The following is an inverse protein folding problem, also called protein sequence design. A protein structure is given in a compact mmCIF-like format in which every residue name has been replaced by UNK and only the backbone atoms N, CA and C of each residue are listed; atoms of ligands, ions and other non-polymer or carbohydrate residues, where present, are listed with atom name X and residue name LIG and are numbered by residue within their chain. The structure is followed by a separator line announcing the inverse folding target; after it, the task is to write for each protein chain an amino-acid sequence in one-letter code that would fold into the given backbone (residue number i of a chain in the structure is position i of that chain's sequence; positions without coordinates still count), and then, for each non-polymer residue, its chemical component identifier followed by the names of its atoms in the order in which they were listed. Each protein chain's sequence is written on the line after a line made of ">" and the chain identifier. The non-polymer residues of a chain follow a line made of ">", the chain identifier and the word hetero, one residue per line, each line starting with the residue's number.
data_IF_977974767287
#
_entry.id   IF_977974767287
#
_cell.length_a   1.000
_cell.length_b   1.000
_cell.length_c   1.000
_cell.angle_alpha   90.00
_cell.angle_beta   90.00
_cell.angle_gamma   90.00
#
_symmetry.space_group_name_H-M   'P 1'
#
loop_
_entity.id
_entity.type
_entity.pdbx_description
1 polymer ?
#
# COMPACT_ATOMS: atom_id res chain seq x y z
N UNK A 1 -2.83 -18.91 3.96
CA UNK A 1 -3.51 -17.77 4.81
C UNK A 1 -3.16 -18.34 5.87
N UNK A 2 -3.48 -18.71 6.59
CA UNK A 2 -4.43 -19.27 7.81
C UNK A 2 -2.81 -19.94 8.30
N UNK A 3 -2.07 -20.53 8.01
CA UNK A 3 -0.58 -20.45 8.20
C UNK A 3 0.38 -20.01 8.33
N UNK A 4 0.19 -19.02 7.07
CA UNK A 4 1.18 -17.84 7.04
C UNK A 4 1.33 -16.86 7.96
N UNK A 5 -0.41 -16.84 9.02
CA UNK A 5 -0.60 -16.08 10.20
C UNK A 5 0.06 -16.84 11.54
N UNK A 6 -0.22 -18.31 11.52
CA UNK A 6 -0.10 -18.79 12.38
C UNK A 6 -1.16 -19.50 13.17
N UNK A 7 -2.31 -19.53 12.46
CA UNK A 7 -3.58 -20.29 13.05
C UNK A 7 -4.05 -21.60 12.26
N UNK A 8 -5.08 -22.06 12.89
CA UNK A 8 -5.74 -22.43 12.21
C UNK A 8 -6.60 -22.31 11.08
N UNK A 9 -6.89 -23.68 10.12
CA UNK A 9 -7.65 -22.97 8.82
C UNK A 9 -9.53 -22.72 9.31
N UNK A 10 -9.98 -22.89 10.29
CA UNK A 10 -11.24 -23.17 11.24
C UNK A 10 -10.77 -21.68 11.55
N UNK A 11 -10.68 -21.51 12.65
CA UNK A 11 -10.16 -20.27 13.37
C UNK A 11 -9.96 -19.26 12.29
N UNK A 12 -9.15 -19.10 11.15
CA UNK A 12 -9.28 -18.49 10.03
C UNK A 12 -10.62 -18.08 9.28
N UNK A 13 -11.53 -19.34 9.32
CA UNK A 13 -12.67 -18.72 8.17
C UNK A 13 -13.85 -18.74 9.06
N UNK A 14 -13.69 -18.46 10.76
CA UNK A 14 -14.79 -17.72 11.25
C UNK A 14 -14.19 -16.70 11.61
N UNK A 15 -13.04 -16.07 11.79
CA UNK A 15 -12.35 -14.73 11.63
C UNK A 15 -13.28 -13.90 10.00
N UNK A 16 -13.05 -14.93 8.93
CA UNK A 16 -13.51 -13.85 8.03
C UNK A 16 -14.94 -14.02 7.89
N UNK A 17 -15.71 -14.28 8.34
CA UNK A 17 -17.37 -14.44 8.70
C UNK A 17 -17.39 -14.01 9.93
N UNK A 18 -16.79 -13.25 10.34
CA UNK A 18 -16.84 -12.18 11.44
C UNK A 18 -17.29 -13.06 12.68
N UNK A 19 -17.60 -14.41 13.18
CA UNK A 19 -18.05 -15.22 14.19
C UNK A 19 -17.46 -14.75 15.19
N UNK A 20 -16.12 -14.47 15.32
CA UNK A 20 -14.75 -14.64 15.92
C UNK A 20 -13.66 -13.14 15.76
N UNK A 21 -13.68 -12.25 17.14
CA UNK A 21 -12.92 -11.13 16.94
C UNK A 21 -11.12 -12.47 16.96
N UNK A 22 -9.99 -11.61 16.66
CA UNK A 22 -9.03 -11.75 16.22
C UNK A 22 -8.24 -11.07 17.71
N UNK A 23 -7.39 -12.07 18.96
CA UNK A 23 -6.88 -11.34 19.73
C UNK A 23 -5.93 -10.28 19.08
N UNK A 24 -5.21 -9.23 19.56
CA UNK A 24 -4.61 -7.57 19.40
C UNK A 24 -3.16 -8.90 18.91
N UNK A 25 -2.79 -10.15 19.47
CA UNK A 25 -1.22 -10.11 18.84
C UNK A 25 -1.82 -10.87 17.12
N UNK A 26 -2.97 -11.24 17.40
CA UNK A 26 -3.56 -11.94 15.95
C UNK A 26 -3.88 -11.04 14.78
N UNK A 27 -4.46 -10.41 15.59
CA UNK A 27 -4.47 -8.79 14.84
C UNK A 27 -2.95 -8.22 13.94
N UNK A 28 -2.35 -8.20 15.00
CA UNK A 28 -1.24 -7.23 13.95
C UNK A 28 -0.59 -8.37 13.31
N UNK A 29 -0.31 -9.97 13.80
CA UNK A 29 0.39 -10.68 12.53
C UNK A 29 -0.62 -10.21 11.04
N UNK A 30 -1.98 -10.39 11.32
CA UNK A 30 -2.90 -10.17 10.22
C UNK A 30 -2.96 -9.17 9.63
N UNK A 31 -2.52 -7.78 10.15
CA UNK A 31 -1.95 -6.66 9.30
C UNK A 31 -0.69 -6.88 8.66
N UNK A 32 0.77 -7.13 9.36
CA UNK A 32 2.00 -7.73 8.92
C UNK A 32 1.64 -8.17 7.57
N UNK A 33 1.20 -9.58 7.61
CA UNK A 33 1.00 -10.31 7.00
C UNK A 33 0.27 -9.64 5.24
N UNK A 34 -0.29 -9.04 5.17
CA UNK A 34 -1.62 -8.50 4.40
C UNK A 34 -1.03 -7.29 4.07
N UNK A 35 -0.03 -6.81 4.52
CA UNK A 35 0.42 -5.22 4.34
C UNK A 35 -0.60 -4.49 4.50
N UNK A 36 -1.55 -4.16 5.15
CA UNK A 36 -2.89 -3.35 5.41
C UNK A 36 -2.31 -2.25 6.64
N UNK A 37 -2.69 -1.59 7.04
CA UNK A 37 -2.65 -0.32 8.28
C UNK A 37 -3.82 -1.01 9.26
N UNK A 38 -3.36 -0.89 10.37
CA UNK A 38 -4.44 -1.20 11.83
C UNK A 38 -5.29 -0.17 11.58
N UNK A 39 -5.48 0.94 11.37
CA UNK A 39 -6.35 2.18 11.21
C UNK A 39 -7.17 1.73 10.07
N UNK A 40 -6.51 1.02 8.92
CA UNK A 40 -7.52 1.10 7.68
C UNK A 40 -8.35 -0.22 8.04
N UNK A 41 -7.87 -1.37 8.61
CA UNK A 41 -8.49 -2.43 8.93
C UNK A 41 -9.37 -2.38 10.73
N UNK A 42 -9.56 -1.58 10.90
CA UNK A 42 -9.91 -1.16 12.30
C UNK A 42 -11.89 -0.04 11.40
N UNK A 43 -11.28 0.73 10.13
CA UNK A 43 -11.99 1.55 9.69
C UNK A 43 -11.68 3.05 10.58
N UNK A 44 -10.59 3.45 11.29
CA UNK A 44 -10.39 4.73 11.34
C UNK A 44 -10.04 5.21 10.76
N UNK A 45 -9.73 5.22 9.47
CA UNK A 45 -8.39 6.13 8.74
C UNK A 45 -10.27 6.13 7.76
N UNK A 46 -10.79 7.77 7.20
CA UNK A 46 -11.68 7.94 6.24
C UNK A 46 -11.18 7.27 5.15
N UNK A 47 -12.61 6.19 4.41
CA UNK A 47 -11.97 5.41 3.17
C UNK A 47 -11.57 6.21 2.38
N UNK A 48 -10.66 6.04 2.13
CA UNK A 48 -10.06 6.75 0.81
C UNK A 48 -10.17 5.43 0.01
N UNK A 49 -11.26 5.60 -1.01
CA UNK A 49 -11.32 3.98 -1.95
C UNK A 49 -10.17 3.24 -1.86
N UNK A 50 -10.41 2.35 -0.93
CA UNK A 50 -9.64 1.34 -1.19
C UNK A 50 -9.74 -0.05 -2.65
N UNK A 51 -8.91 0.90 -3.68
CA UNK A 51 -9.42 -0.31 -4.77
C UNK A 51 -8.81 -2.07 -4.43
N UNK A 52 -10.29 -2.59 -4.27
CA UNK A 52 -10.06 -3.75 -4.27
C UNK A 52 -10.21 -4.41 -5.73
N UNK A 53 -8.77 -4.53 -6.06
CA UNK A 53 -8.58 -5.37 -7.42
C UNK A 53 -7.49 -4.12 -7.75
N UNK A 54 -6.06 -4.05 -7.29
CA UNK A 54 -5.20 -3.90 -8.12
C UNK A 54 -5.07 -4.92 -9.40
N UNK A 55 -5.74 -4.87 -10.15
CA UNK A 55 -5.73 -4.83 -11.93
C UNK A 55 -4.44 -3.61 -12.02
N UNK A 56 -2.99 -4.63 -12.92
CA UNK A 56 -1.82 -3.78 -12.86
C UNK A 56 -2.13 -2.52 -13.18
N UNK A 57 -1.00 -1.35 -12.77
CA UNK A 57 -1.70 -0.21 -12.49
C UNK A 57 -2.14 0.46 -14.25
N UNK A 58 -2.79 0.42 -14.36
CA UNK A 58 -3.25 0.86 -15.72
C UNK A 58 -2.45 2.11 -16.08
N UNK A 59 -1.32 1.97 -17.07
CA UNK A 59 -0.49 2.96 -17.51
C UNK A 59 -0.98 4.25 -18.20
N UNK A 60 -2.59 4.15 -18.41
CA UNK A 60 -3.91 5.31 -18.79
C UNK A 60 -3.44 6.36 -18.26
N UNK A 61 -2.64 6.73 -17.34
CA UNK A 61 -2.56 8.29 -16.65
C UNK A 61 -0.64 9.01 -16.79
N UNK A 62 0.05 8.02 -16.44
CA UNK A 62 1.29 8.28 -16.70
C UNK A 62 1.93 8.49 -18.12
N UNK A 63 2.53 9.62 -17.97
CA UNK A 63 2.83 9.80 -19.46
C UNK A 63 4.25 9.36 -20.10
N UNK A 64 4.45 8.91 -21.30
CA UNK A 64 5.78 8.16 -21.01
C UNK A 64 7.05 8.99 -20.62
N UNK A 65 6.55 10.72 -20.65
CA UNK A 65 8.11 11.44 -20.32
C UNK A 65 7.77 10.79 -19.15
N UNK A 66 6.68 10.78 -17.97
CA UNK A 66 7.38 10.42 -16.33
C UNK A 66 7.40 9.58 -16.28
N UNK A 67 7.22 8.23 -17.13
CA UNK A 67 7.94 6.93 -16.94
C UNK A 67 9.53 6.92 -17.12
N UNK A 68 9.74 7.82 -17.95
CA UNK A 68 11.24 7.39 -18.53
C UNK A 68 11.81 8.59 -17.32
N UNK A 69 11.91 9.40 -17.01
CA UNK A 69 12.19 10.27 -15.50
C UNK A 69 12.25 9.41 -14.47
N UNK A 70 10.90 8.62 -14.39
CA UNK A 70 11.68 7.90 -13.00
C UNK A 70 12.17 6.42 -13.10
N UNK A 71 12.33 5.83 -14.30
CA UNK A 71 13.57 5.02 -14.63
C UNK A 71 15.05 6.08 -14.38
N UNK A 72 15.15 6.90 -14.58
CA UNK A 72 16.54 7.46 -14.30
C UNK A 72 16.71 7.79 -13.27
N UNK A 73 15.26 8.80 -12.41
CA UNK A 73 15.87 8.94 -10.86
C UNK A 73 15.79 7.81 -10.10
N UNK A 74 15.29 6.44 -10.44
CA UNK A 74 15.87 4.89 -10.06
C UNK A 74 17.14 5.15 -9.67
N UNK A 75 18.23 5.65 -11.00
CA UNK A 75 19.17 4.90 -11.05
C UNK A 75 20.57 5.41 -10.38
N UNK A 76 20.27 7.00 -10.10
CA UNK A 76 20.39 8.09 -9.62
C UNK A 76 21.07 8.35 -8.21
N UNK A 77 22.29 8.73 -7.66
CA UNK A 77 22.53 8.80 -5.91
C UNK A 77 21.68 9.65 -5.06
N UNK A 78 21.76 9.45 -3.63
CA UNK A 78 20.62 10.62 -3.02
C UNK A 78 20.89 11.97 -3.21
N UNK A 79 21.99 12.23 -3.86
CA UNK A 79 22.51 14.01 -3.57
C UNK A 79 21.70 14.69 -4.91
N UNK A 80 21.54 13.51 -6.22
CA UNK A 80 20.93 13.94 -7.64
C UNK A 80 19.38 14.00 -7.08
N UNK A 81 18.80 12.71 -6.47
CA UNK A 81 17.62 12.88 -6.09
C UNK A 81 16.74 14.29 -5.55
N UNK A 82 17.94 14.44 -4.24
CA UNK A 82 17.85 15.61 -3.67
C UNK A 82 17.29 16.98 -4.38
N UNK A 83 18.62 17.08 -5.18
CA UNK A 83 18.62 18.58 -5.96
C UNK A 83 16.75 18.30 -7.32
N UNK A 84 16.49 17.34 -7.84
CA UNK A 84 15.53 17.08 -8.32
C UNK A 84 14.27 17.33 -7.69
N UNK A 85 14.38 17.04 -6.60
CA UNK A 85 12.99 17.58 -5.39
C UNK A 85 13.12 18.62 -5.15
N UNK A 86 14.04 19.96 -5.10
CA UNK A 86 14.18 20.94 -4.85
C UNK A 86 13.60 21.47 -6.57
N UNK A 87 14.42 21.11 -7.36
CA UNK A 87 13.99 21.71 -8.86
C UNK A 87 12.50 21.72 -9.48
N UNK A 88 11.73 20.04 -9.09
CA UNK A 88 10.33 19.71 -8.96
C UNK A 88 9.76 20.93 -8.20
N UNK A 89 10.14 21.05 -7.17
CA UNK A 89 9.18 22.54 -6.25
C UNK A 89 9.27 23.33 -6.69
N UNK A 90 9.94 24.03 -7.73
CA UNK A 90 9.87 25.42 -8.16
C UNK A 90 8.72 25.44 -9.80
N UNK A 91 8.18 24.19 -9.92
CA UNK A 91 7.15 24.07 -11.05
C UNK A 91 6.11 24.37 -10.32
N UNK A 92 4.96 25.21 -10.65
CA UNK A 92 3.29 25.33 -10.42
C UNK A 92 2.80 23.95 -10.26
N UNK A 93 1.97 23.18 -9.77
CA UNK A 93 1.46 21.92 -10.37
C UNK A 93 0.21 22.63 -11.49
N UNK A 94 -0.04 21.69 -12.51
CA UNK A 94 -0.89 21.89 -13.52
C UNK A 94 -2.24 21.41 -12.73
N UNK A 95 -2.78 22.51 -12.78
CA UNK A 95 -4.54 22.69 -12.05
C UNK A 95 -5.28 22.01 -13.14
#
# INVERSE_FOLDING_TARGET
>A
MAERIGIASEVYGRLERGHMLPSIQTFRRLCTVLSISADEALGLKPVQEVKWAAEPPSDYGESAELRRLMRRAKQLDRTSIRILSVLAAQFKPRG
#
